data_IF_654466539442
#
_entry.id   IF_654466539442
#
_cell.length_a   1.000
_cell.length_b   1.000
_cell.length_c   1.000
_cell.angle_alpha   90.00
_cell.angle_beta   90.00
_cell.angle_gamma   90.00
#
_symmetry.space_group_name_H-M   'P 1'
#
loop_
_entity.id
_entity.type
_entity.pdbx_description
1 polymer ?
#
# COMPACT_ATOMS: atom_id res chain seq x y z
N UNK A 1 38.31 -56.17 -25.53
CA UNK A 1 37.83 -55.28 -24.19
C UNK A 1 38.21 -53.89 -24.78
N UNK A 2 37.87 -53.11 -24.69
CA UNK A 2 37.55 -51.74 -23.64
C UNK A 2 36.54 -50.24 -25.27
N UNK A 3 35.42 -50.69 -24.50
CA UNK A 3 34.74 -49.12 -24.40
C UNK A 3 34.81 -48.02 -25.87
N UNK A 4 34.20 -48.15 -26.96
CA UNK A 4 33.86 -46.69 -27.48
C UNK A 4 33.28 -45.79 -26.39
N UNK A 5 34.15 -44.96 -26.24
CA UNK A 5 33.05 -43.53 -25.53
C UNK A 5 32.90 -42.48 -26.60
N UNK A 6 31.43 -42.60 -26.99
CA UNK A 6 30.72 -41.35 -27.99
C UNK A 6 30.31 -40.58 -26.94
N UNK A 7 31.71 -39.68 -27.31
CA UNK A 7 31.71 -37.97 -26.88
C UNK A 7 29.90 -37.67 -27.62
N UNK A 8 29.12 -37.45 -26.29
CA UNK A 8 27.81 -37.00 -27.29
C UNK A 8 28.08 -35.56 -27.08
N UNK A 9 28.20 -34.88 -27.97
CA UNK A 9 28.50 -32.97 -28.39
C UNK A 9 27.09 -32.97 -28.04
N UNK A 10 27.22 -32.43 -26.85
CA UNK A 10 26.04 -31.68 -26.73
C UNK A 10 25.90 -30.13 -27.47
N UNK A 11 25.16 -29.66 -27.76
CA UNK A 11 24.52 -28.53 -28.72
C UNK A 11 25.29 -27.30 -27.25
N UNK A 12 25.81 -26.23 -28.26
CA UNK A 12 26.26 -25.33 -26.94
C UNK A 12 24.80 -24.79 -26.68
N UNK A 13 24.67 -24.29 -25.23
CA UNK A 13 23.62 -23.87 -24.45
C UNK A 13 23.61 -22.33 -25.63
N UNK A 14 22.14 -22.40 -25.55
CA UNK A 14 21.42 -21.17 -26.55
C UNK A 14 22.40 -19.66 -25.54
N UNK A 15 22.52 -18.99 -26.82
CA UNK A 15 23.66 -18.01 -26.62
C UNK A 15 22.45 -16.76 -25.35
N UNK A 16 22.31 -16.70 -24.56
CA UNK A 16 21.75 -15.54 -23.89
C UNK A 16 22.35 -13.79 -24.22
N UNK A 17 21.85 -13.65 -24.95
CA UNK A 17 22.48 -12.70 -25.31
C UNK A 17 21.89 -11.26 -24.22
N UNK A 18 22.08 -11.25 -23.44
CA UNK A 18 22.06 -9.90 -22.41
C UNK A 18 22.03 -8.76 -22.77
N UNK A 19 21.92 -8.48 -23.99
CA UNK A 19 21.59 -7.24 -25.15
C UNK A 19 20.78 -6.85 -25.40
N UNK A 20 19.85 -8.00 -25.78
CA UNK A 20 18.87 -7.89 -26.55
C UNK A 20 17.16 -8.25 -26.02
N UNK A 21 17.28 -8.90 -24.71
CA UNK A 21 16.07 -9.21 -24.24
C UNK A 21 16.05 -8.08 -23.22
N UNK A 22 14.49 -7.36 -23.13
CA UNK A 22 14.28 -6.56 -21.81
C UNK A 22 14.54 -7.48 -20.46
N UNK A 23 15.64 -7.34 -19.65
CA UNK A 23 16.07 -7.91 -18.62
C UNK A 23 14.11 -7.65 -18.03
N UNK A 24 13.52 -9.20 -16.99
CA UNK A 24 12.36 -8.35 -16.02
C UNK A 24 13.06 -7.51 -15.22
N UNK A 25 12.08 -6.20 -15.20
CA UNK A 25 12.54 -4.89 -14.53
C UNK A 25 12.70 -4.96 -12.99
N UNK A 26 13.24 -6.15 -12.30
CA UNK A 26 12.99 -6.13 -10.81
C UNK A 26 13.28 -5.27 -9.56
N UNK A 27 12.97 -3.70 -10.05
CA UNK A 27 12.94 -2.31 -10.03
C UNK A 27 11.64 -2.91 -8.89
N UNK A 28 12.11 -3.22 -7.97
CA UNK A 28 11.04 -2.79 -7.04
C UNK A 28 10.26 -1.62 -7.12
N UNK A 29 8.53 -2.14 -7.79
CA UNK A 29 8.10 -0.72 -7.86
C UNK A 29 7.64 -0.23 -6.62
N UNK A 30 8.73 0.83 -6.38
CA UNK A 30 8.54 1.81 -5.44
C UNK A 30 7.03 2.14 -5.36
N UNK A 31 5.56 1.91 -4.56
CA UNK A 31 4.59 2.21 -4.34
C UNK A 31 4.48 3.82 -4.42
N UNK A 32 3.85 4.04 -5.47
CA UNK A 32 3.88 5.70 -5.57
C UNK A 32 3.39 5.84 -4.12
N UNK A 33 4.84 7.19 -3.44
CA UNK A 33 3.97 7.86 -2.18
C UNK A 33 2.91 8.65 -2.20
N UNK A 34 1.78 7.93 -2.29
CA UNK A 34 0.51 8.29 -2.48
C UNK A 34 0.10 9.14 -0.98
N UNK A 35 -0.76 9.94 -0.97
CA UNK A 35 -1.10 10.55 -0.28
C UNK A 35 -2.08 9.77 1.14
N UNK A 36 -2.82 8.81 1.03
CA UNK A 36 -3.08 7.83 1.42
C UNK A 36 -2.01 7.23 2.33
N UNK A 37 -1.20 6.64 1.63
CA UNK A 37 -0.26 6.25 2.29
C UNK A 37 0.50 6.92 3.34
N UNK A 38 0.73 8.42 2.70
CA UNK A 38 1.44 9.10 4.25
C UNK A 38 0.70 9.09 5.05
N UNK A 39 -0.91 10.09 4.88
CA UNK A 39 -1.38 9.74 5.74
C UNK A 39 -1.95 8.47 6.93
N UNK A 40 -1.82 7.40 6.19
CA UNK A 40 -2.16 6.40 7.42
C UNK A 40 -0.57 6.25 8.04
N UNK A 41 0.35 6.50 7.52
CA UNK A 41 1.84 6.69 8.31
C UNK A 41 1.36 7.60 9.31
N UNK A 42 1.15 8.58 9.03
CA UNK A 42 1.26 9.68 9.91
C UNK A 42 -0.16 9.67 11.39
N UNK A 43 -0.84 9.06 10.87
CA UNK A 43 -1.93 8.48 11.72
C UNK A 43 -1.78 6.95 12.82
N UNK A 44 -0.44 7.26 13.06
CA UNK A 44 0.31 6.53 13.91
C UNK A 44 1.01 7.33 14.97
N UNK A 45 0.88 8.32 14.75
CA UNK A 45 1.75 9.62 15.37
C UNK A 45 0.39 10.43 15.90
N UNK A 46 -0.86 10.18 15.02
CA UNK A 46 -1.88 11.20 15.46
C UNK A 46 -3.43 10.42 14.91
N UNK A 47 -4.10 9.72 15.79
CA UNK A 47 -4.56 8.73 15.81
C UNK A 47 -6.25 9.41 14.86
N UNK A 48 -6.39 10.69 15.36
CA UNK A 48 -7.48 10.91 14.14
C UNK A 48 -7.22 11.45 13.20
N UNK A 49 -6.03 11.71 12.74
CA UNK A 49 -5.61 11.43 11.46
C UNK A 49 -6.14 10.27 10.48
N UNK A 50 -5.97 8.80 10.85
CA UNK A 50 -6.68 7.82 9.92
C UNK A 50 -7.90 8.91 9.13
N UNK A 51 -8.66 9.48 10.03
CA UNK A 51 -10.17 10.03 9.45
C UNK A 51 -10.13 10.46 8.23
N UNK A 52 -9.03 11.23 7.59
CA UNK A 52 -8.62 12.31 6.83
C UNK A 52 -7.68 11.02 5.69
N UNK A 53 -7.37 9.83 5.78
CA UNK A 53 -7.35 8.93 5.02
C UNK A 53 -8.30 8.63 4.36
N UNK A 54 -9.09 8.22 5.74
CA UNK A 54 -10.51 7.42 4.96
C UNK A 54 -11.74 8.61 3.83
N UNK A 55 -11.45 10.29 4.14
CA UNK A 55 -12.00 10.76 3.41
C UNK A 55 -11.40 10.85 1.77
N UNK A 56 -10.34 10.01 1.43
CA UNK A 56 -9.69 9.90 0.58
C UNK A 56 -10.48 9.07 -0.53
N UNK A 57 -11.03 8.18 0.04
CA UNK A 57 -12.32 7.34 -0.65
C UNK A 57 -13.22 8.16 -1.05
N UNK A 58 -13.63 9.05 -0.38
CA UNK A 58 -15.13 9.79 -0.91
C UNK A 58 -14.37 11.01 -2.07
N UNK A 59 -13.19 11.08 -2.22
CA UNK A 59 -12.96 12.01 -3.19
C UNK A 59 -12.72 11.92 -4.27
N UNK A 60 -12.70 12.11 -5.59
CA UNK A 60 -12.34 11.16 -6.79
C UNK A 60 -11.63 12.29 -7.64
N UNK A 61 -10.15 11.54 -7.53
CA UNK A 61 -9.35 12.04 -8.10
C UNK A 61 -9.58 12.26 -9.88
N UNK A 62 -9.77 13.80 -9.96
CA UNK A 62 -9.87 14.46 -10.97
C UNK A 62 -8.72 14.72 -11.67
N UNK A 63 -8.72 14.14 -13.22
CA UNK A 63 -7.50 14.15 -13.74
C UNK A 63 -7.25 15.48 -14.78
N UNK A 64 -5.96 15.89 -14.00
CA UNK A 64 -5.56 17.52 -14.32
C UNK A 64 -5.63 17.67 -15.72
N UNK A 65 -5.93 18.99 -17.21
CA UNK A 65 -6.05 19.31 -17.87
C UNK A 65 -4.49 19.09 -18.52
N UNK A 66 -4.52 19.04 -19.55
CA UNK A 66 -3.44 18.01 -20.63
C UNK A 66 -1.89 19.69 -20.46
N UNK A 67 -2.93 20.93 -20.83
CA UNK A 67 -2.29 22.07 -20.50
C UNK A 67 -1.34 22.29 -19.54
N UNK A 68 -1.44 21.78 -18.46
CA UNK A 68 -0.76 21.85 -17.38
C UNK A 68 0.45 20.74 -16.97
N UNK A 69 0.43 19.77 -17.95
CA UNK A 69 1.60 18.97 -17.25
C UNK A 69 2.32 18.32 -18.92
N UNK A 70 2.04 19.01 -20.46
CA UNK A 70 2.78 18.45 -21.41
C UNK A 70 2.87 16.64 -21.69
N UNK A 71 2.03 15.81 -20.74
CA UNK A 71 1.85 14.41 -21.24
C UNK A 71 0.23 14.65 -22.00
N UNK A 72 0.38 13.58 -23.07
CA UNK A 72 -0.97 12.98 -23.25
C UNK A 72 -1.67 12.40 -22.83
N UNK A 73 -3.35 12.81 -22.89
CA UNK A 73 -4.11 12.52 -21.67
C UNK A 73 -4.49 10.80 -21.63
N UNK A 74 -4.01 9.83 -22.54
CA UNK A 74 -3.64 8.37 -22.50
C UNK A 74 -2.73 8.08 -21.14
N UNK A 75 -1.63 8.67 -21.28
CA UNK A 75 -0.09 8.42 -20.43
C UNK A 75 -0.27 8.86 -19.25
N UNK A 76 -1.57 9.87 -18.76
CA UNK A 76 -1.82 10.82 -17.75
C UNK A 76 -2.90 10.15 -16.92
N UNK A 77 -4.35 9.16 -17.76
CA UNK A 77 -5.02 8.40 -17.66
C UNK A 77 -4.75 7.08 -16.68
N UNK A 78 -3.60 6.21 -17.35
CA UNK A 78 -3.07 5.36 -17.18
C UNK A 78 -2.24 5.21 -15.84
N UNK A 79 -1.51 6.37 -15.56
CA UNK A 79 -0.63 6.57 -14.50
C UNK A 79 -1.71 7.31 -13.36
N UNK A 80 -2.38 7.57 -13.45
CA UNK A 80 -3.57 7.57 -12.24
C UNK A 80 -4.47 7.23 -12.22
N UNK A 81 -4.95 6.15 -12.80
CA UNK A 81 -5.56 4.36 -12.58
C UNK A 81 -4.38 3.89 -11.36
N UNK A 82 -3.26 3.96 -12.03
CA UNK A 82 -2.53 3.26 -10.80
C UNK A 82 -2.65 3.65 -9.58
N UNK A 83 -2.45 5.03 -9.45
CA UNK A 83 -2.43 5.83 -8.47
C UNK A 83 -3.60 5.65 -7.57
N UNK A 84 -4.89 5.90 -8.02
CA UNK A 84 -6.05 5.80 -7.54
C UNK A 84 -6.04 4.02 -7.25
N UNK A 85 -5.81 3.08 -7.75
CA UNK A 85 -5.64 1.64 -7.07
C UNK A 85 -4.97 1.41 -6.03
N UNK A 86 -3.72 2.38 -5.31
CA UNK A 86 -2.82 2.41 -4.31
C UNK A 86 -3.36 2.88 -3.07
N UNK A 87 -4.05 4.26 -3.85
CA UNK A 87 -4.82 5.00 -3.18
C UNK A 87 -6.01 4.12 -2.19
N UNK A 88 -6.52 3.89 -2.86
CA UNK A 88 -8.03 3.14 -2.40
C UNK A 88 -7.70 2.26 -1.80
N UNK A 89 -6.79 1.11 -1.85
CA UNK A 89 -5.84 0.00 -1.10
C UNK A 89 -5.83 0.80 0.18
N UNK A 90 -4.95 1.68 0.23
CA UNK A 90 -4.42 2.41 1.60
C UNK A 90 -5.06 2.59 2.53
N UNK A 91 -5.95 3.57 1.69
CA UNK A 91 -7.61 4.41 2.38
C UNK A 91 -8.01 2.92 3.13
N UNK A 92 -8.62 2.17 2.52
CA UNK A 92 -9.45 1.42 3.43
C UNK A 92 -8.71 0.83 4.49
N UNK A 93 -7.41 0.33 4.48
CA UNK A 93 -6.82 0.31 5.48
C UNK A 93 -6.88 0.70 6.57
N UNK A 94 -7.00 2.51 6.11
CA UNK A 94 -6.83 3.73 7.27
C UNK A 94 -7.99 3.81 7.77
N UNK A 95 -9.36 3.21 7.30
CA UNK A 95 -10.79 3.52 7.43
C UNK A 95 -10.41 2.15 8.75
N UNK A 96 -10.10 0.90 8.47
CA UNK A 96 -9.84 0.12 9.66
C UNK A 96 -9.27 0.51 10.76
N UNK A 97 -8.24 0.77 10.47
CA UNK A 97 -7.00 1.38 11.55
C UNK A 97 -7.71 2.68 12.17
N UNK A 98 -8.64 3.68 11.50
CA UNK A 98 -9.37 4.53 12.79
C UNK A 98 -10.32 3.69 13.60
N UNK A 99 -11.20 3.09 13.03
CA UNK A 99 -12.37 2.34 13.66
C UNK A 99 -11.81 1.52 14.93
N UNK A 100 -10.77 0.86 14.44
CA UNK A 100 -10.32 0.16 15.68
C UNK A 100 -10.17 0.77 16.64
N UNK A 101 -8.82 2.20 16.42
CA UNK A 101 -8.48 2.86 17.39
C UNK A 101 -9.46 3.80 18.11
N UNK A 102 -10.51 3.93 17.24
CA UNK A 102 -11.67 4.39 17.92
C UNK A 102 -12.31 3.64 19.02
N UNK A 103 -12.80 2.19 18.61
CA UNK A 103 -13.28 1.02 19.28
C UNK A 103 -12.21 1.22 20.68
N UNK A 104 -11.18 1.06 20.21
CA UNK A 104 -10.14 1.17 21.70
C UNK A 104 -10.37 1.79 22.74
N UNK A 105 -10.46 3.39 22.40
CA UNK A 105 -10.69 4.56 22.76
C UNK A 105 -11.90 4.22 24.22
N UNK A 106 -12.84 4.12 23.22
CA UNK A 106 -14.76 3.72 23.86
C UNK A 106 -14.31 2.68 24.90
N UNK A 107 -13.64 1.51 24.82
CA UNK A 107 -13.18 0.73 26.01
C UNK A 107 -12.41 1.01 26.92
N UNK A 108 -11.48 2.10 26.53
CA UNK A 108 -10.60 2.65 27.69
C UNK A 108 -11.56 3.54 28.55
N UNK A 109 -12.19 4.33 28.05
CA UNK A 109 -13.27 4.69 28.46
C UNK A 109 -14.46 4.71 29.67
N UNK A 110 -14.84 3.74 29.29
CA UNK A 110 -15.44 2.83 29.76
C UNK A 110 -14.88 1.95 30.84
N UNK A 111 -14.13 1.28 30.47
CA UNK A 111 -13.16 0.72 31.56
C UNK A 111 -12.88 1.60 32.96
N UNK A 112 -12.31 2.59 32.39
CA UNK A 112 -12.21 4.02 33.48
C UNK A 112 -13.52 4.33 34.15
N UNK A 113 -14.68 4.71 33.47
CA UNK A 113 -15.65 4.52 34.05
C UNK A 113 -16.16 3.81 35.16
N UNK A 114 -15.99 2.36 34.75
CA UNK A 114 -16.53 1.17 35.67
C UNK A 114 -15.66 0.79 37.04
N UNK A 115 -13.89 1.11 36.60
CA UNK A 115 -13.15 1.28 37.57
C UNK A 115 -13.56 2.58 38.72
N UNK A 116 -13.77 3.83 37.96
CA UNK A 116 -14.07 4.75 39.08
C UNK A 116 -15.33 4.61 39.55
N UNK A 117 -16.68 3.78 39.44
CA UNK A 117 -18.06 3.22 40.33
C UNK A 117 -17.58 2.31 41.09
N UNK A 118 -16.66 1.41 40.65
CA UNK A 118 -16.14 0.34 42.04
C UNK A 118 -15.38 0.91 42.98
N UNK A 119 -14.61 1.46 42.83
CA UNK A 119 -13.93 2.44 43.86
C UNK A 119 -14.76 2.88 44.86
N UNK A 120 -16.00 3.73 44.04
CA UNK A 120 -16.57 3.69 45.37
C UNK A 120 -17.65 2.96 46.52
N UNK A 121 -17.65 2.26 46.21
CA UNK A 121 -18.15 0.53 47.10
C UNK A 121 -17.38 1.08 48.78
N UNK A 122 -17.58 1.56 49.52
CA UNK A 122 -17.41 1.48 50.76
C UNK A 122 -16.94 -0.06 51.46
N UNK A 123 -16.20 -0.21 51.82
CA UNK A 123 -16.30 -1.72 52.86
C UNK A 123 -16.79 -1.78 53.60
N UNK A 124 -17.42 -2.73 54.03
CA UNK A 124 -18.35 -3.06 54.97
C UNK A 124 -17.66 -3.63 56.07
#
# INVERSE_FOLDING_TARGET
>A
MDTRRDAVTSPPPPSYNIHDDPVPSYESREEPDTLAYCLFKYGFLFPPFWFFGALILCIELRPVPEAECGKTAEEQADELALLRGFEVKWARRSCCAAVLTIALIIIILVALKFAQVGTFAPPK
#
